data_IF_526187288357
#
_entry.id   IF_526187288357
#
_cell.length_a   1.000
_cell.length_b   1.000
_cell.length_c   1.000
_cell.angle_alpha   90.00
_cell.angle_beta   90.00
_cell.angle_gamma   90.00
#
_symmetry.space_group_name_H-M   'P 1'
#
loop_
_entity.id
_entity.type
_entity.pdbx_description
1 polymer ?
#
# COMPACT_ATOMS: atom_id res chain seq x y z
N UNK A 1 1.21 54.21 -28.32
CA UNK A 1 1.01 53.95 -29.34
C UNK A 1 1.81 52.81 -30.24
N UNK A 2 1.44 51.40 -30.02
CA UNK A 2 2.11 50.39 -30.72
C UNK A 2 1.23 49.87 -31.07
N UNK A 3 1.17 48.86 -32.52
CA UNK A 3 0.19 48.29 -33.55
C UNK A 3 0.13 46.79 -32.54
N UNK A 4 -0.92 46.25 -32.94
CA UNK A 4 -1.29 44.71 -32.91
C UNK A 4 -1.35 44.31 -34.11
N UNK A 5 -0.32 43.14 -34.12
CA UNK A 5 -0.28 42.75 -35.53
C UNK A 5 -0.66 40.90 -34.65
N UNK A 6 -1.93 40.67 -35.49
CA UNK A 6 -2.16 38.68 -34.32
C UNK A 6 -1.13 38.16 -35.54
N UNK A 7 -1.39 36.98 -34.62
CA UNK A 7 -1.52 35.71 -35.53
C UNK A 7 -2.21 35.21 -35.28
N UNK A 8 -3.36 34.32 -35.76
CA UNK A 8 -4.10 33.59 -35.66
C UNK A 8 -4.01 32.46 -35.73
N UNK A 9 -3.24 31.29 -35.62
CA UNK A 9 -3.05 29.73 -35.65
C UNK A 9 -4.02 29.37 -35.85
N UNK A 10 -4.29 28.62 -37.11
CA UNK A 10 -4.96 27.42 -37.54
C UNK A 10 -4.38 25.97 -37.17
N UNK A 11 -5.66 25.35 -36.84
CA UNK A 11 -5.28 23.89 -36.12
C UNK A 11 -4.92 22.86 -37.61
N UNK A 12 -3.89 22.48 -38.11
CA UNK A 12 -3.24 21.89 -39.00
C UNK A 12 -3.82 20.40 -38.41
N UNK A 13 -4.58 19.72 -39.12
CA UNK A 13 -5.07 18.59 -39.31
C UNK A 13 -3.56 17.50 -39.32
N UNK A 14 -3.16 16.62 -38.36
CA UNK A 14 -2.56 15.37 -38.70
C UNK A 14 -2.90 14.31 -38.21
N UNK A 15 -3.31 13.69 -39.17
CA UNK A 15 -3.75 12.03 -39.84
C UNK A 15 -3.26 10.94 -38.38
N UNK A 16 -3.63 10.22 -37.81
CA UNK A 16 -3.67 9.02 -37.16
C UNK A 16 -2.24 7.91 -37.16
N UNK A 17 -0.92 8.65 -36.48
CA UNK A 17 -0.25 7.70 -36.14
C UNK A 17 0.00 6.67 -34.91
N UNK A 18 -0.90 5.84 -34.53
CA UNK A 18 -0.15 4.69 -33.77
C UNK A 18 -0.01 4.94 -32.29
N UNK A 19 -1.25 4.74 -31.68
CA UNK A 19 -1.17 5.09 -30.24
C UNK A 19 -0.73 3.64 -30.13
N UNK A 20 0.18 2.26 -30.32
CA UNK A 20 1.22 1.73 -30.03
C UNK A 20 0.59 2.00 -28.25
N UNK A 21 0.45 0.25 -27.84
CA UNK A 21 -0.85 0.52 -26.59
C UNK A 21 0.19 0.27 -25.63
N UNK A 22 -0.20 1.62 -24.81
CA UNK A 22 0.21 1.81 -23.86
C UNK A 22 0.42 0.96 -22.92
N UNK A 23 1.42 0.03 -22.33
CA UNK A 23 2.02 -1.21 -21.65
C UNK A 23 0.61 -0.32 -20.49
N UNK A 24 0.27 -0.88 -20.06
CA UNK A 24 -0.18 -0.44 -18.79
C UNK A 24 0.54 -0.82 -17.55
N UNK A 25 1.38 0.08 -17.27
CA UNK A 25 2.58 -0.51 -16.04
C UNK A 25 1.80 -0.89 -15.44
N UNK A 26 1.75 -2.15 -14.59
CA UNK A 26 0.63 -2.40 -13.44
C UNK A 26 1.57 -1.18 -12.11
N UNK A 27 -0.17 -0.58 -11.79
CA UNK A 27 0.33 0.17 -10.37
C UNK A 27 1.42 -0.66 -9.51
N UNK A 28 2.57 -0.22 -8.99
CA UNK A 28 2.90 -1.04 -8.10
C UNK A 28 1.81 -1.41 -7.15
N UNK A 29 1.97 -2.53 -6.51
CA UNK A 29 0.74 -3.25 -5.29
C UNK A 29 1.46 -2.45 -4.21
N UNK A 30 0.36 -1.53 -3.41
CA UNK A 30 0.25 -1.29 -2.16
C UNK A 30 1.29 -2.01 -1.21
N UNK A 31 1.19 -2.72 -1.28
CA UNK A 31 1.68 -4.06 -0.29
C UNK A 31 3.71 -3.80 -0.74
N UNK A 32 3.38 -3.83 -1.92
CA UNK A 32 5.39 -3.77 -2.49
C UNK A 32 5.75 -2.23 -2.09
N UNK A 33 4.57 -0.98 -2.16
CA UNK A 33 5.11 0.07 -1.57
C UNK A 33 5.13 0.21 -0.12
N UNK A 34 4.69 -0.46 0.81
CA UNK A 34 4.52 -0.39 2.00
C UNK A 34 5.77 -1.17 2.15
N UNK A 35 6.47 -2.17 1.63
CA UNK A 35 7.15 -3.37 2.17
C UNK A 35 8.69 -2.65 2.02
N UNK A 36 8.55 -1.53 1.25
CA UNK A 36 10.13 -0.64 1.38
C UNK A 36 10.22 0.55 2.13
N UNK A 37 8.90 1.07 2.92
CA UNK A 37 8.57 1.93 3.94
C UNK A 37 8.29 1.43 5.42
N UNK A 38 8.18 0.25 5.50
CA UNK A 38 7.68 -0.01 6.93
C UNK A 38 9.06 -1.81 7.50
N UNK A 39 9.69 -0.76 7.92
CA UNK A 39 10.27 -1.82 9.01
C UNK A 39 9.68 -2.82 9.88
N UNK A 40 10.51 -3.70 9.89
CA UNK A 40 9.69 -4.86 10.98
C UNK A 40 9.10 -5.08 11.71
N UNK A 41 7.97 -5.82 11.80
CA UNK A 41 7.24 -5.79 13.28
C UNK A 41 7.46 -5.14 14.48
N UNK A 42 6.94 -4.42 15.27
CA UNK A 42 7.01 -4.13 16.54
C UNK A 42 6.99 -5.08 17.63
N UNK A 43 8.18 -5.60 17.94
CA UNK A 43 7.76 -6.56 19.11
C UNK A 43 6.65 -5.65 19.74
N UNK A 44 5.80 -7.14 20.80
CA UNK A 44 4.97 -6.38 21.94
C UNK A 44 6.30 -5.40 22.70
N UNK A 45 5.27 -4.23 23.31
CA UNK A 45 5.71 -3.55 24.13
C UNK A 45 6.44 -3.88 25.32
N UNK A 46 7.46 -4.10 25.84
CA UNK A 46 7.90 -4.69 26.58
C UNK A 46 7.73 -3.09 27.98
N UNK A 47 7.53 -3.17 28.79
CA UNK A 47 7.05 -1.90 30.12
C UNK A 47 8.82 -1.59 30.58
N UNK A 48 9.17 -3.01 30.91
CA UNK A 48 10.75 -2.26 31.37
C UNK A 48 11.66 -2.97 30.08
N UNK A 49 12.84 -2.10 30.27
CA UNK A 49 14.35 -2.37 29.62
C UNK A 49 14.51 -4.12 29.44
N UNK A 50 15.19 -4.75 29.09
CA UNK A 50 16.03 -5.33 28.70
C UNK A 50 17.17 -5.67 28.97
N UNK A 51 17.97 -6.01 30.41
CA UNK A 51 18.84 -5.83 30.60
C UNK A 51 19.93 -7.13 30.36
N UNK A 52 19.48 -8.13 30.08
CA UNK A 52 20.06 -9.21 30.18
C UNK A 52 20.56 -9.21 28.66
N UNK A 53 22.30 -9.81 28.16
CA UNK A 53 22.92 -9.36 27.25
C UNK A 53 23.96 -10.71 26.69
N UNK A 54 23.50 -11.08 25.81
CA UNK A 54 24.63 -12.47 25.52
C UNK A 54 25.18 -11.80 24.33
N UNK A 55 26.95 -12.30 24.54
CA UNK A 55 27.42 -11.86 23.30
C UNK A 55 27.90 -12.84 22.84
N UNK A 56 28.60 -13.04 21.36
CA UNK A 56 28.33 -14.29 20.41
C UNK A 56 29.95 -13.37 19.58
N UNK A 57 31.06 -14.08 19.29
CA UNK A 57 32.10 -13.53 18.51
C UNK A 57 31.63 -14.60 16.64
N UNK A 58 31.87 -13.88 15.98
CA UNK A 58 31.66 -14.49 14.99
C UNK A 58 33.00 -14.36 14.13
N UNK A 59 33.07 -15.43 13.00
CA UNK A 59 34.07 -14.84 11.66
C UNK A 59 33.60 -13.94 10.79
N UNK A 60 34.66 -13.88 9.94
CA UNK A 60 34.56 -13.08 8.84
C UNK A 60 33.37 -13.03 7.56
N UNK A 61 33.62 -14.60 7.44
CA UNK A 61 32.29 -15.67 6.55
C UNK A 61 30.87 -15.61 7.18
N UNK A 62 31.12 -15.63 8.58
CA UNK A 62 29.76 -16.19 9.56
C UNK A 62 29.07 -14.87 9.53
N UNK A 63 29.62 -13.74 9.50
CA UNK A 63 29.61 -12.15 9.13
C UNK A 63 28.64 -12.24 8.11
N UNK A 64 28.86 -12.67 7.18
CA UNK A 64 28.69 -11.65 5.77
C UNK A 64 27.24 -12.61 5.83
N UNK A 65 27.36 -14.18 5.66
CA UNK A 65 26.28 -14.51 5.69
C UNK A 65 25.19 -14.11 6.66
N UNK A 66 25.03 -13.63 7.86
CA UNK A 66 24.46 -13.59 8.36
C UNK A 66 23.89 -11.81 8.07
N UNK A 67 24.56 -10.89 7.52
CA UNK A 67 24.31 -9.76 6.80
C UNK A 67 23.66 -10.13 4.95
N UNK A 68 23.82 -10.84 4.59
CA UNK A 68 23.54 -11.73 3.76
C UNK A 68 22.09 -12.08 3.95
N UNK A 69 21.93 -12.62 4.95
CA UNK A 69 20.25 -13.06 5.64
C UNK A 69 19.55 -12.21 5.86
N UNK A 70 20.00 -11.38 6.46
CA UNK A 70 19.21 -9.64 7.46
C UNK A 70 18.95 -8.81 6.06
N UNK A 71 19.85 -8.43 5.48
CA UNK A 71 19.73 -7.77 4.19
C UNK A 71 17.75 -7.66 3.87
N UNK A 72 18.18 -8.92 3.16
CA UNK A 72 16.29 -8.90 2.33
C UNK A 72 15.37 -8.88 3.29
N UNK A 73 15.51 -9.34 4.48
CA UNK A 73 14.55 -8.78 5.55
C UNK A 73 14.38 -7.24 6.17
N UNK A 74 15.20 -6.58 5.72
CA UNK A 74 15.57 -5.10 6.18
C UNK A 74 15.50 -5.09 7.67
N UNK A 75 16.51 -5.92 8.07
CA UNK A 75 16.60 -5.94 9.92
C UNK A 75 18.27 -6.06 9.91
N UNK A 76 18.77 -5.66 11.05
CA UNK A 76 19.78 -5.70 11.43
C UNK A 76 20.05 -7.14 11.42
N UNK A 77 21.45 -7.25 11.54
CA UNK A 77 22.13 -8.58 11.64
C UNK A 77 21.95 -9.11 12.93
N UNK A 78 21.76 -8.23 14.24
CA UNK A 78 21.93 -8.30 15.64
C UNK A 78 20.33 -8.96 15.61
N UNK A 79 19.26 -8.50 15.03
CA UNK A 79 18.27 -8.52 15.09
C UNK A 79 17.71 -10.23 14.29
N UNK A 80 18.44 -10.37 13.46
CA UNK A 80 17.99 -11.79 12.84
C UNK A 80 18.49 -12.86 13.42
N UNK A 81 19.97 -13.02 14.18
CA UNK A 81 20.20 -13.87 15.11
C UNK A 81 19.13 -14.00 16.31
N UNK A 82 18.90 -13.22 16.97
CA UNK A 82 18.12 -13.12 18.30
C UNK A 82 16.68 -13.62 17.72
N UNK A 83 16.15 -13.29 16.19
CA UNK A 83 14.99 -13.95 16.25
C UNK A 83 14.96 -15.22 15.65
N UNK A 84 15.82 -15.67 14.98
CA UNK A 84 16.32 -17.35 14.59
C UNK A 84 16.32 -18.00 15.95
N UNK A 85 17.18 -17.52 17.12
CA UNK A 85 17.14 -18.42 18.02
C UNK A 85 16.20 -18.55 18.67
N UNK A 86 15.38 -17.33 19.18
CA UNK A 86 13.68 -16.90 19.80
C UNK A 86 12.98 -18.10 18.91
N UNK A 87 13.47 -18.35 17.75
CA UNK A 87 12.23 -19.49 16.76
C UNK A 87 12.44 -20.75 17.38
N UNK A 88 13.82 -20.94 17.17
CA UNK A 88 14.05 -22.28 17.45
C UNK A 88 14.00 -22.52 19.28
N UNK A 89 13.60 -21.62 19.75
CA UNK A 89 13.73 -21.66 21.45
C UNK A 89 12.01 -21.96 21.64
N UNK A 90 11.29 -21.51 20.94
CA UNK A 90 10.08 -21.21 21.20
C UNK A 90 9.25 -22.31 20.21
N UNK A 91 10.09 -23.34 19.53
CA UNK A 91 9.48 -24.59 18.23
C UNK A 91 8.55 -23.76 17.36
N UNK A 92 9.03 -22.34 16.98
CA UNK A 92 8.34 -21.52 15.35
C UNK A 92 9.14 -21.09 14.85
N UNK A 93 9.87 -22.11 13.80
CA UNK A 93 10.59 -22.24 12.56
C UNK A 93 10.34 -21.11 11.74
N UNK A 94 9.50 -20.12 11.67
CA UNK A 94 9.23 -18.95 11.44
C UNK A 94 10.06 -17.90 11.62
N UNK A 95 10.67 -17.16 10.45
CA UNK A 95 11.77 -16.32 10.82
C UNK A 95 11.05 -14.97 11.02
N UNK A 96 11.24 -14.20 12.02
CA UNK A 96 10.53 -12.77 12.50
C UNK A 96 11.63 -12.08 11.34
N UNK A 97 10.23 -11.53 11.09
CA UNK A 97 10.07 -10.34 9.79
C UNK A 97 9.89 -10.87 8.09
N UNK A 98 9.80 -11.71 7.96
CA UNK A 98 8.93 -12.09 6.36
C UNK A 98 7.54 -11.43 6.53
N UNK A 99 6.92 -10.68 5.93
CA UNK A 99 5.77 -9.82 5.85
C UNK A 99 5.07 -11.66 5.58
N UNK A 100 3.85 -11.46 6.65
CA UNK A 100 2.68 -12.58 6.03
C UNK A 100 1.85 -12.11 4.92
N UNK A 101 1.36 -12.79 4.26
CA UNK A 101 0.46 -12.53 3.01
C UNK A 101 -1.29 -11.72 3.75
N UNK A 102 -1.17 -11.65 4.65
CA UNK A 102 -2.31 -10.95 5.65
C UNK A 102 -1.18 -9.54 5.79
N UNK A 103 -0.30 -9.70 5.80
CA UNK A 103 0.19 -7.59 6.23
C UNK A 103 0.02 -7.14 5.03
N UNK A 104 0.29 -7.71 3.94
CA UNK A 104 0.40 -7.38 2.23
C UNK A 104 -1.23 -6.88 2.15
N UNK A 105 -2.33 -8.02 2.34
CA UNK A 105 -3.83 -7.62 2.43
C UNK A 105 -3.83 -6.75 3.23
N UNK A 106 -3.44 -6.42 4.58
CA UNK A 106 -3.78 -5.03 5.42
C UNK A 106 -3.34 -3.45 4.43
N UNK A 107 -2.19 -3.62 3.96
CA UNK A 107 -1.79 -2.57 3.22
C UNK A 107 -2.70 -2.20 1.95
N UNK A 108 -2.70 -3.26 1.26
CA UNK A 108 -3.98 -2.95 0.35
C UNK A 108 -5.48 -2.40 0.50
N UNK A 109 -5.92 -3.03 1.55
CA UNK A 109 -6.79 -2.37 2.14
C UNK A 109 -6.99 -1.39 3.17
N UNK A 110 -5.73 -0.48 3.47
CA UNK A 110 -5.17 0.57 3.75
C UNK A 110 -5.02 1.69 2.60
N UNK A 111 -4.32 1.43 1.58
CA UNK A 111 -3.92 2.02 0.18
C UNK A 111 -5.58 2.15 -0.05
N UNK A 112 -6.22 1.21 -0.20
CA UNK A 112 -7.95 1.45 -1.05
C UNK A 112 -8.72 2.82 0.05
N UNK A 113 -8.10 2.44 1.31
CA UNK A 113 -9.21 3.40 2.33
C UNK A 113 -8.42 5.16 2.02
N UNK A 114 -7.50 5.10 2.08
CA UNK A 114 -6.12 6.54 1.25
C UNK A 114 -7.33 7.04 -0.09
N UNK A 115 -7.72 5.88 -1.15
CA UNK A 115 -8.26 6.73 -2.09
C UNK A 115 -9.61 7.19 -1.67
N UNK A 116 -10.57 6.00 -1.10
CA UNK A 116 -11.79 6.40 -0.74
C UNK A 116 -12.08 7.49 -0.30
N UNK A 117 -10.82 8.14 0.58
CA UNK A 117 -10.84 9.24 1.20
C UNK A 117 -10.30 10.60 -0.06
N UNK A 118 -9.37 10.62 -0.81
CA UNK A 118 -9.28 11.38 -1.52
C UNK A 118 -10.68 11.61 -2.59
N UNK A 119 -11.12 10.65 -2.84
CA UNK A 119 -12.34 10.60 -3.83
C UNK A 119 -13.71 11.26 -2.90
N UNK A 120 -13.40 10.87 -1.58
CA UNK A 120 -15.04 12.12 -0.76
C UNK A 120 -14.16 13.37 -0.87
N UNK A 121 -13.27 13.52 -0.95
CA UNK A 121 -12.49 15.20 -0.80
C UNK A 121 -12.83 15.67 -2.18
N UNK A 122 -12.62 15.40 -2.82
CA UNK A 122 -13.30 15.77 -4.54
C UNK A 122 -14.71 15.65 -4.28
N UNK A 123 -15.45 14.66 -3.91
CA UNK A 123 -17.18 15.07 -4.34
C UNK A 123 -17.19 16.10 -3.17
N UNK A 124 -16.79 16.01 -2.06
CA UNK A 124 -17.16 17.42 -0.76
C UNK A 124 -16.42 18.98 -1.75
N UNK A 125 -15.43 18.61 -2.40
CA UNK A 125 -14.91 20.09 -3.48
C UNK A 125 -16.46 20.31 -4.67
N UNK A 126 -17.36 19.18 -5.31
CA UNK A 126 -17.76 19.51 -6.12
C UNK A 126 -19.48 20.20 -5.44
N UNK A 127 -19.60 19.18 -4.04
CA UNK A 127 -20.64 19.88 -3.62
C UNK A 127 -20.81 21.23 -2.90
N UNK A 128 -19.45 21.96 -2.59
CA UNK A 128 -19.14 23.06 -1.93
C UNK A 128 -19.23 24.03 -3.29
N UNK A 129 -18.63 23.70 -4.55
CA UNK A 129 -18.91 24.46 -5.50
C UNK A 129 -19.90 25.05 -6.05
N UNK A 130 -20.94 23.66 -6.15
CA UNK A 130 -22.54 23.72 -6.50
C UNK A 130 -23.10 24.77 -5.24
N UNK A 131 -22.91 24.67 -4.11
CA UNK A 131 -23.71 25.45 -2.99
C UNK A 131 -23.10 26.60 -3.01
N UNK A 132 -21.89 27.03 -3.54
CA UNK A 132 -21.72 28.41 -3.78
C UNK A 132 -22.19 28.87 -5.54
N UNK A 133 -23.20 28.43 -5.92
CA UNK A 133 -23.66 28.80 -6.81
C UNK A 133 -22.54 28.70 -8.17
N UNK A 134 -21.56 28.09 -8.11
CA UNK A 134 -20.96 27.86 -9.21
C UNK A 134 -20.99 26.68 -10.18
N UNK A 135 -20.83 26.95 -11.34
CA UNK A 135 -21.23 25.26 -12.40
C UNK A 135 -19.89 24.45 -12.10
N UNK A 136 -20.89 23.18 -11.86
CA UNK A 136 -19.65 22.04 -11.82
C UNK A 136 -18.75 21.94 -13.36
N UNK A 137 -17.67 21.27 -13.21
CA UNK A 137 -17.67 21.55 -14.86
C UNK A 137 -18.18 20.24 -15.61
N UNK A 138 -17.91 20.08 -16.68
CA UNK A 138 -19.65 19.25 -17.28
C UNK A 138 -19.03 17.55 -17.23
N UNK A 139 -17.44 17.41 -17.03
CA UNK A 139 -17.06 16.19 -16.49
C UNK A 139 -17.45 15.34 -15.18
N UNK A 140 -17.71 16.43 -14.53
CA UNK A 140 -17.99 15.80 -13.35
C UNK A 140 -19.18 14.83 -12.58
N UNK A 141 -20.13 15.27 -13.42
CA UNK A 141 -21.58 14.15 -13.96
C UNK A 141 -21.17 12.90 -13.79
N UNK A 142 -20.13 12.45 -15.12
CA UNK A 142 -19.27 11.47 -15.25
C UNK A 142 -18.38 11.03 -14.19
N UNK A 143 -17.62 11.42 -13.83
CA UNK A 143 -16.98 11.36 -12.48
C UNK A 143 -17.51 10.78 -11.96
N UNK A 144 -18.59 11.17 -11.43
CA UNK A 144 -19.11 11.19 -9.83
C UNK A 144 -19.88 9.73 -9.93
N UNK A 145 -20.93 9.47 -11.92
CA UNK A 145 -21.81 8.57 -11.65
C UNK A 145 -20.33 6.87 -11.89
N UNK A 146 -19.11 7.29 -11.91
CA UNK A 146 -17.80 6.06 -12.49
C UNK A 146 -17.83 5.94 -10.91
N UNK A 147 -18.19 6.89 -9.61
CA UNK A 147 -17.38 7.16 -8.39
C UNK A 147 -18.11 6.64 -7.65
N UNK A 148 -19.61 6.56 -7.75
CA UNK A 148 -20.72 5.67 -7.51
C UNK A 148 -20.88 4.28 -7.91
N UNK A 149 -20.35 4.06 -8.67
CA UNK A 149 -19.93 2.60 -9.13
C UNK A 149 -18.99 1.86 -8.87
N UNK A 150 -17.84 2.63 -9.21
CA UNK A 150 -16.36 1.95 -7.70
C UNK A 150 -16.46 1.81 -6.34
N UNK A 151 -17.60 3.06 -5.31
CA UNK A 151 -17.45 2.82 -4.23
C UNK A 151 -18.54 1.79 -3.91
N UNK A 152 -19.86 1.25 -5.24
CA UNK A 152 -20.39 0.40 -4.64
C UNK A 152 -19.71 -0.86 -4.92
N UNK A 153 -19.36 -0.99 -5.86
CA UNK A 153 -18.32 -2.42 -6.06
C UNK A 153 -16.87 -2.49 -4.62
N UNK A 154 -16.48 -1.52 -4.35
CA UNK A 154 -15.48 -1.66 -2.85
C UNK A 154 -16.56 -1.66 -1.91
N UNK A 155 -17.14 -1.30 -1.46
CA UNK A 155 -18.29 -1.66 -0.42
C UNK A 155 -18.67 -3.06 -0.54
N UNK A 156 -19.04 -3.90 -1.65
CA UNK A 156 -19.40 -4.92 -1.87
C UNK A 156 -18.11 -6.57 -1.29
N UNK A 157 -16.96 -5.76 -2.09
CA UNK A 157 -15.99 -6.51 -1.86
C UNK A 157 -15.87 -6.55 -0.54
N UNK A 158 -15.64 -4.93 0.57
CA UNK A 158 -15.52 -5.33 1.69
C UNK A 158 -16.08 -6.08 2.39
N UNK A 159 -17.73 -6.62 2.10
CA UNK A 159 -18.55 -7.13 2.86
C UNK A 159 -18.32 -8.56 2.53
N UNK A 160 -17.67 -8.83 1.53
CA UNK A 160 -17.67 -10.39 1.18
C UNK A 160 -16.29 -10.91 2.04
N UNK A 161 -14.90 -10.11 1.84
CA UNK A 161 -14.33 -9.91 2.79
C UNK A 161 -14.45 -10.41 3.87
N UNK A 162 -15.10 -9.57 4.77
CA UNK A 162 -15.85 -9.46 6.26
C UNK A 162 -16.36 -10.66 6.55
N UNK A 163 -17.10 -11.06 5.30
CA UNK A 163 -18.23 -12.54 5.88
C UNK A 163 -17.07 -13.83 5.89
N UNK A 164 -16.09 -13.56 4.75
CA UNK A 164 -15.42 -14.80 4.67
C UNK A 164 -14.30 -15.39 5.94
N UNK A 165 -14.31 -13.55 6.24
CA UNK A 165 -13.24 -13.36 7.52
C UNK A 165 -13.84 -14.42 8.76
N UNK A 166 -15.26 -13.75 9.04
CA UNK A 166 -16.05 -14.30 10.11
C UNK A 166 -15.99 -15.81 9.85
N UNK A 167 -16.31 -16.28 8.07
CA UNK A 167 -16.62 -17.57 8.47
C UNK A 167 -14.91 -18.87 8.71
N UNK A 168 -14.30 -18.36 8.07
CA UNK A 168 -13.37 -18.51 9.03
C UNK A 168 -12.75 -19.20 10.44
N UNK A 169 -13.04 -17.83 10.94
CA UNK A 169 -12.95 -17.44 12.58
C UNK A 169 -13.95 -18.84 13.05
N UNK A 170 -15.33 -18.74 12.74
CA UNK A 170 -16.42 -20.26 12.73
C UNK A 170 -16.08 -20.97 13.18
N UNK A 171 -14.74 -21.70 11.64
CA UNK A 171 -14.68 -22.88 11.16
C UNK A 171 -13.80 -23.75 12.48
N UNK A 172 -13.09 -22.48 12.33
CA UNK A 172 -11.68 -22.41 13.41
C UNK A 172 -12.10 -22.87 15.08
N UNK A 173 -13.09 -22.25 15.75
CA UNK A 173 -13.78 -22.69 16.66
C UNK A 173 -14.13 -23.60 17.34
N UNK A 174 -14.86 -24.46 16.16
CA UNK A 174 -15.35 -25.72 16.01
C UNK A 174 -14.79 -27.25 15.70
N UNK A 175 -13.33 -26.85 16.11
CA UNK A 175 -12.53 -27.85 16.10
C UNK A 175 -11.39 -27.63 16.64
#
# INVERSE_FOLDING_TARGET
>A
MAEGLGHQGVPEQDDPTDVSASAVVPLPRAADQAALHRVARRRERQTEQRKERVDVRYSVDEKTDILGMAQPLNIAAAHYVGAVVMAHVHGDLALPGQRTPLDDYIDELNALRAQITHIGRNINQITKKLHSGGHPHPGDSALLAQTERTLTAAGAAVRDIAQAANQAVSKKAVR
#
